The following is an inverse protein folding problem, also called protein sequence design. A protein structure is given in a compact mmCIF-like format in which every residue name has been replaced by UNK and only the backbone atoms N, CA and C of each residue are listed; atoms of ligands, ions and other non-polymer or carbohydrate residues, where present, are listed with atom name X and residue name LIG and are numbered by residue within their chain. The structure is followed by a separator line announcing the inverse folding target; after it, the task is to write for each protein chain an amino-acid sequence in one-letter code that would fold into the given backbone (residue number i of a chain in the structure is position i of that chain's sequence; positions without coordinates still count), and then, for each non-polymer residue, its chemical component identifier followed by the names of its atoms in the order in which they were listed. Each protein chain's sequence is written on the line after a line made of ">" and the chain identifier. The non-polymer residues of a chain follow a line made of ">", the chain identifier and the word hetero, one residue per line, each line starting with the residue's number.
data_IF_610214575387
#
_entry.id   IF_610214575387
#
_cell.length_a   1.000
_cell.length_b   1.000
_cell.length_c   1.000
_cell.angle_alpha   90.00
_cell.angle_beta   90.00
_cell.angle_gamma   90.00
#
_symmetry.space_group_name_H-M   'P 1'
#
loop_
_entity.id
_entity.type
_entity.pdbx_description
1 polymer ?
#
# COMPACT_ATOMS: atom_id res chain seq x y z
N UNK A 1 -10.62 -1.51 20.25
CA UNK A 1 -11.16 0.01 20.95
C UNK A 1 -10.62 0.51 22.12
N UNK A 2 -9.91 -0.71 22.78
CA UNK A 2 -9.48 0.26 24.36
C UNK A 2 -7.97 0.71 24.13
N UNK A 3 -7.43 0.72 23.29
CA UNK A 3 -5.92 1.47 22.89
C UNK A 3 -6.32 2.68 22.47
N UNK A 4 -7.03 2.56 21.65
CA UNK A 4 -7.03 3.75 20.48
C UNK A 4 -7.75 4.72 21.76
N UNK A 5 -9.52 4.21 22.70
CA UNK A 5 -9.58 5.50 23.80
C UNK A 5 -8.67 5.89 24.44
N UNK A 6 -7.92 5.09 24.99
CA UNK A 6 -6.43 5.00 26.27
C UNK A 6 -5.69 6.47 25.49
N UNK A 7 -5.02 6.02 23.80
CA UNK A 7 -4.57 6.93 23.42
C UNK A 7 -5.09 8.20 22.74
N UNK A 8 -6.56 8.35 22.67
CA UNK A 8 -7.32 9.23 22.41
C UNK A 8 -7.68 9.63 21.27
N UNK A 9 -7.21 8.39 19.96
CA UNK A 9 -7.03 8.58 18.53
C UNK A 9 -8.29 7.85 18.61
N UNK A 10 -9.26 9.22 17.54
CA UNK A 10 -10.41 8.55 16.84
C UNK A 10 -10.33 7.45 15.96
N UNK A 11 -10.69 6.76 16.43
CA UNK A 11 -10.62 5.34 15.17
C UNK A 11 -12.42 4.56 14.56
N UNK A 12 -11.90 4.68 13.46
CA UNK A 12 -13.45 3.49 12.49
C UNK A 12 -12.77 2.68 12.42
N UNK A 13 -13.84 1.47 12.64
CA UNK A 13 -13.87 0.26 11.58
C UNK A 13 -14.72 0.08 10.58
N UNK A 14 -14.23 -0.09 9.62
CA UNK A 14 -14.98 0.12 8.24
C UNK A 14 -15.22 -1.12 7.87
N UNK A 15 -14.90 -2.42 8.47
CA UNK A 15 -15.36 -3.98 7.86
C UNK A 15 -16.64 -3.70 7.23
N UNK A 16 -17.61 -3.28 8.48
CA UNK A 16 -19.05 -3.02 8.26
C UNK A 16 -19.91 -2.41 6.99
N UNK A 17 -18.87 -1.69 6.14
CA UNK A 17 -19.97 -0.30 5.48
C UNK A 17 -18.46 -0.88 3.94
N UNK A 18 -17.25 -1.63 4.04
CA UNK A 18 -17.00 -1.83 2.80
C UNK A 18 -17.63 -2.91 1.76
N UNK A 19 -17.67 -2.69 0.97
CA UNK A 19 -17.92 -3.82 -0.03
C UNK A 19 -17.07 -3.81 -1.55
N UNK A 20 -17.72 -4.62 -2.38
CA UNK A 20 -16.97 -4.61 -3.88
C UNK A 20 -17.81 -3.30 -4.59
N UNK A 21 -18.64 -2.75 -4.62
CA UNK A 21 -19.66 -2.03 -5.02
C UNK A 21 -20.37 -1.13 -4.53
N UNK A 22 -20.56 0.26 -4.55
CA UNK A 22 -21.10 1.06 -3.93
C UNK A 22 -22.47 0.93 -4.03
N UNK A 23 -23.07 0.55 -3.14
CA UNK A 23 -24.40 -0.07 -2.48
C UNK A 23 -25.17 0.14 -1.41
N UNK A 24 -26.32 0.50 -1.06
CA UNK A 24 -27.15 0.74 -0.14
C UNK A 24 -27.43 -0.67 0.37
N UNK A 25 -27.38 -1.16 1.58
CA UNK A 25 -27.87 -2.94 1.97
C UNK A 25 -29.06 -2.18 2.33
N UNK A 26 -29.84 -3.87 1.91
CA UNK A 26 -31.12 -3.58 2.52
C UNK A 26 -31.73 -3.16 4.39
N UNK A 27 -30.89 -2.30 4.93
CA UNK A 27 -30.98 -1.79 5.81
C UNK A 27 -30.99 -0.02 5.74
N UNK A 28 -30.40 0.42 4.65
CA UNK A 28 -30.48 1.69 4.14
C UNK A 28 -29.01 2.18 4.24
N UNK A 29 -28.28 1.73 4.76
CA UNK A 29 -26.69 1.82 5.09
C UNK A 29 -26.24 1.70 3.80
N UNK A 30 -25.07 2.97 3.36
CA UNK A 30 -24.02 3.43 2.30
C UNK A 30 -22.90 1.84 2.40
N UNK A 31 -22.58 1.47 1.72
CA UNK A 31 -21.44 0.27 1.22
C UNK A 31 -20.38 1.19 0.78
N UNK A 32 -19.52 1.76 0.80
CA UNK A 32 -18.17 2.06 0.02
C UNK A 32 -17.12 0.87 -0.79
N UNK A 33 -16.18 1.09 -1.85
CA UNK A 33 -15.39 0.45 -2.13
C UNK A 33 -13.58 0.55 -1.73
N UNK A 34 -13.10 -0.11 -1.53
CA UNK A 34 -11.54 -0.43 -1.15
C UNK A 34 -11.62 1.17 -2.39
N UNK A 35 -11.47 1.19 -3.24
CA UNK A 35 -10.83 2.75 -3.84
C UNK A 35 -11.50 3.81 -3.04
N UNK A 36 -12.66 3.70 -2.67
CA UNK A 36 -13.02 5.41 -1.81
C UNK A 36 -12.39 5.82 -0.48
N UNK A 37 -11.72 4.87 0.07
CA UNK A 37 -11.09 4.94 1.39
C UNK A 37 -9.63 5.28 0.53
N UNK A 38 -8.71 4.72 -0.23
CA UNK A 38 -7.52 5.15 -0.88
C UNK A 38 -7.64 6.36 -1.19
N UNK A 39 -9.09 6.64 -2.17
CA UNK A 39 -8.54 8.34 -2.73
C UNK A 39 -9.03 8.97 -1.46
N UNK A 40 -9.38 8.69 -0.05
CA UNK A 40 -9.50 9.29 1.00
C UNK A 40 -8.82 9.67 1.73
N UNK A 41 -7.63 8.58 1.63
CA UNK A 41 -6.19 8.44 2.56
C UNK A 41 -5.08 9.86 2.31
N UNK A 42 -4.76 10.21 3.66
CA UNK A 42 -3.65 10.96 3.43
C UNK A 42 -1.88 10.29 3.53
N UNK A 43 -2.03 9.01 4.38
CA UNK A 43 -1.41 8.13 4.36
C UNK A 43 -1.86 6.60 4.56
N UNK A 44 -1.11 5.31 4.28
CA UNK A 44 -1.79 4.25 4.69
C UNK A 44 -0.78 3.45 5.72
N UNK A 45 -0.41 2.98 6.71
CA UNK A 45 -0.27 2.02 7.14
C UNK A 45 -0.39 0.74 7.29
N UNK A 46 0.84 0.09 6.97
CA UNK A 46 1.05 -1.40 6.63
C UNK A 46 2.09 -2.08 7.40
N UNK A 47 1.84 -2.27 8.74
CA UNK A 47 3.12 -2.86 10.04
C UNK A 47 2.81 -4.10 10.32
N UNK A 48 2.64 -4.71 8.52
CA UNK A 48 2.67 -6.10 8.78
C UNK A 48 3.65 -6.91 9.20
N UNK A 49 4.51 -7.68 9.80
CA UNK A 49 5.76 -8.34 9.97
C UNK A 49 5.57 -9.86 9.50
N UNK A 50 5.20 -10.54 8.88
CA UNK A 50 4.87 -11.49 7.81
C UNK A 50 3.75 -11.58 7.00
N UNK A 51 4.12 -11.40 5.89
CA UNK A 51 3.54 -11.06 4.42
C UNK A 51 3.97 -12.35 3.16
N UNK A 52 2.99 -12.33 2.18
CA UNK A 52 3.59 -13.19 1.32
C UNK A 52 4.19 -12.19 0.38
N UNK A 53 3.65 -11.52 -0.90
CA UNK A 53 3.77 -10.25 -1.32
C UNK A 53 3.47 -8.81 -0.81
N UNK A 54 2.20 -8.73 -0.74
CA UNK A 54 1.47 -7.43 0.16
C UNK A 54 0.30 -6.94 -0.67
N UNK A 55 -0.47 -7.42 -1.50
CA UNK A 55 -0.64 -6.71 -1.99
C UNK A 55 -1.70 -5.45 -1.79
N UNK A 56 -1.92 -5.20 -0.31
CA UNK A 56 -2.44 -3.80 0.26
C UNK A 56 -0.95 -3.16 -0.09
N UNK A 57 0.29 -2.87 -0.12
CA UNK A 57 1.39 -2.39 -0.58
C UNK A 57 1.27 -1.79 -2.37
N UNK A 58 0.44 -2.91 -3.20
CA UNK A 58 0.75 -2.22 -4.17
C UNK A 58 -0.60 -1.37 -4.53
N UNK A 59 -1.80 -1.63 -3.72
CA UNK A 59 -2.98 -0.90 -4.29
C UNK A 59 -2.84 0.45 -3.25
N UNK A 60 -2.31 0.67 -2.38
CA UNK A 60 -1.98 2.10 -1.79
C UNK A 60 -0.97 2.55 -2.83
N UNK A 61 -0.06 1.70 -3.58
CA UNK A 61 0.72 2.58 -4.55
C UNK A 61 -0.07 3.02 -5.97
N UNK A 62 -1.17 2.19 -6.28
CA UNK A 62 -2.07 2.15 -7.25
C UNK A 62 -2.74 3.52 -7.17
N UNK A 63 -3.42 3.61 -6.09
CA UNK A 63 -4.24 5.02 -5.87
C UNK A 63 -3.10 6.07 -5.61
N UNK A 64 -1.90 6.27 -5.52
CA UNK A 64 -0.79 7.25 -5.17
C UNK A 64 -1.23 7.64 -3.65
N UNK A 65 -1.19 6.98 -2.62
CA UNK A 65 -0.87 7.18 -0.79
C UNK A 65 0.18 6.57 -0.58
N UNK A 66 0.84 8.07 0.29
CA UNK A 66 2.26 7.41 1.32
C UNK A 66 1.75 6.56 1.94
N UNK A 67 3.07 5.45 2.22
CA UNK A 67 3.25 4.15 2.84
C UNK A 67 4.30 4.18 3.89
N UNK A 68 3.55 4.14 5.29
CA UNK A 68 4.75 3.56 6.46
C UNK A 68 4.20 1.75 6.40
N UNK A 69 5.40 1.36 5.87
CA UNK A 69 5.88 -0.18 5.59
C UNK A 69 6.90 -0.95 7.16
N UNK A 70 6.06 -1.76 7.30
CA UNK A 70 7.50 -2.67 8.35
C UNK A 70 8.10 -3.67 7.02
N UNK A 71 9.66 -3.56 8.07
CA UNK A 71 10.53 -3.99 6.91
C UNK A 71 10.34 -5.96 7.19
N UNK A 72 9.19 -6.39 6.56
CA UNK A 72 8.91 -7.90 6.51
C UNK A 72 9.60 -8.71 5.46
N UNK A 73 9.53 -9.97 5.25
CA UNK A 73 11.25 -10.33 4.40
C UNK A 73 11.36 -9.60 2.80
N UNK A 74 9.71 -9.93 2.20
CA UNK A 74 9.62 -9.51 0.93
C UNK A 74 9.79 -8.10 0.39
N UNK A 75 9.49 -7.13 1.29
CA UNK A 75 9.24 -6.12 1.37
C UNK A 75 11.31 -5.37 1.19
N UNK A 76 11.73 -6.05 1.97
CA UNK A 76 13.24 -5.90 2.46
C UNK A 76 14.20 -6.75 0.68
N UNK A 77 13.76 -8.03 0.10
CA UNK A 77 14.63 -8.75 -0.80
C UNK A 77 14.08 -8.46 -1.64
N UNK A 78 12.45 -8.44 -2.35
CA UNK A 78 12.12 -7.97 -3.73
C UNK A 78 11.60 -6.35 -4.18
N UNK A 79 11.07 -6.02 -3.01
CA UNK A 79 10.03 -4.72 -3.20
C UNK A 79 11.76 -3.56 -3.05
N UNK A 80 12.01 -3.19 -1.97
CA UNK A 80 13.12 -2.26 -1.52
C UNK A 80 14.07 -2.04 -2.64
N UNK A 81 14.89 -3.19 -3.20
CA UNK A 81 15.62 -2.96 -3.52
C UNK A 81 15.68 -2.72 -5.44
N UNK A 82 14.24 -2.21 -5.69
CA UNK A 82 13.67 -1.67 -6.71
C UNK A 82 13.75 -0.48 -6.33
N UNK A 83 13.45 0.89 -5.47
CA UNK A 83 13.80 1.89 -5.07
C UNK A 83 12.68 2.63 -4.88
N UNK A 84 11.41 1.93 -4.04
CA UNK A 84 10.34 2.24 -3.47
C UNK A 84 10.60 3.47 -2.36
N UNK A 85 10.01 4.56 -2.19
CA UNK A 85 10.04 5.55 -1.01
C UNK A 85 8.71 5.47 -0.61
N UNK A 86 9.19 4.94 0.91
CA UNK A 86 7.69 4.46 1.78
C UNK A 86 8.84 4.83 3.09
N UNK A 87 7.89 5.32 4.16
CA UNK A 87 8.19 5.19 5.88
C UNK A 87 8.51 4.55 6.03
N UNK A 88 9.98 3.47 6.88
CA UNK A 88 10.14 2.25 7.05
C UNK A 88 10.11 2.05 8.46
N UNK A 89 9.39 1.08 9.20
CA UNK A 89 9.16 0.67 10.09
C UNK A 89 10.25 -0.36 10.16
N UNK A 90 11.21 -0.18 11.48
CA UNK A 90 12.21 -1.51 11.98
C UNK A 90 11.55 -2.46 13.07
N UNK A 91 10.33 -3.23 12.99
CA UNK A 91 9.23 -3.89 14.58
C UNK A 91 9.22 -3.35 15.06
N UNK A 92 9.29 -2.05 15.49
CA UNK A 92 8.65 -0.82 16.11
C UNK A 92 8.73 0.26 15.64
N UNK A 93 7.99 1.50 16.34
CA UNK A 93 8.00 2.51 15.41
C UNK A 93 8.96 3.70 15.97
N UNK A 94 9.47 4.15 15.70
CA UNK A 94 11.07 4.84 16.14
C UNK A 94 10.54 6.22 15.63
N UNK A 95 11.01 6.79 16.87
CA UNK A 95 11.00 9.00 16.73
C UNK A 95 11.77 9.56 15.02
N UNK A 96 12.32 8.71 14.58
CA UNK A 96 12.79 8.56 13.49
C UNK A 96 11.62 8.07 12.44
N UNK A 97 11.10 7.46 12.54
CA UNK A 97 9.22 6.97 11.86
C UNK A 97 8.50 7.78 11.81
N UNK A 98 8.46 8.34 13.39
CA UNK A 98 7.31 9.66 13.73
C UNK A 98 8.00 10.50 12.98
N UNK A 99 9.07 11.27 12.91
CA UNK A 99 9.27 12.61 12.45
C UNK A 99 9.34 12.56 11.11
N UNK A 100 9.76 11.39 10.33
CA UNK A 100 9.52 11.08 8.73
C UNK A 100 7.86 11.46 8.19
N UNK A 101 7.25 10.47 8.98
CA UNK A 101 5.84 10.52 9.17
C UNK A 101 5.31 12.07 9.25
N UNK A 102 5.39 12.59 10.08
CA UNK A 102 4.95 14.13 9.99
C UNK A 102 5.46 14.87 8.75
N UNK A 103 6.67 14.43 8.72
CA UNK A 103 7.15 15.69 7.08
C UNK A 103 6.65 15.16 6.58
N UNK A 104 6.54 14.00 5.58
CA UNK A 104 5.46 13.50 4.86
C UNK A 104 4.18 14.34 4.42
N UNK A 105 3.14 14.22 5.74
CA UNK A 105 1.84 14.63 5.92
C UNK A 105 1.98 16.14 6.04
N UNK A 106 2.64 17.01 6.29
CA UNK A 106 3.12 18.49 6.19
C UNK A 106 3.45 18.98 4.98
N UNK A 107 3.64 18.56 4.17
CA UNK A 107 4.25 18.22 3.09
C UNK A 107 3.74 17.49 1.79
N UNK A 108 2.80 18.33 0.81
CA UNK A 108 2.05 17.61 0.05
C UNK A 108 2.84 17.29 -1.33
N UNK A 109 3.80 18.24 -1.37
CA UNK A 109 4.61 18.11 -2.24
C UNK A 109 5.84 16.64 -2.13
N UNK A 110 6.32 16.11 -1.19
CA UNK A 110 7.00 15.15 -0.86
C UNK A 110 5.85 14.14 -1.02
N UNK A 111 5.01 14.52 -0.26
CA UNK A 111 3.76 13.16 -0.45
C UNK A 111 3.78 12.46 -2.17
N UNK A 112 3.48 13.56 -2.88
CA UNK A 112 3.16 13.78 -4.34
C UNK A 112 4.16 12.93 -4.85
N UNK A 113 5.64 13.76 -4.56
CA UNK A 113 7.05 13.30 -5.33
C UNK A 113 7.40 11.54 -4.96
N UNK A 114 6.91 11.06 -3.55
CA UNK A 114 6.87 9.49 -3.18
C UNK A 114 5.77 9.07 -3.70
N UNK A 115 4.34 9.10 -4.02
CA UNK A 115 3.63 8.73 -4.42
C UNK A 115 3.62 8.47 -6.09
N UNK A 116 3.86 9.52 -7.00
CA UNK A 116 4.05 9.07 -7.92
C UNK A 116 5.11 8.46 -8.24
N UNK A 117 6.72 8.33 -7.79
CA UNK A 117 7.84 7.48 -7.79
C UNK A 117 7.59 6.30 -7.62
N UNK A 118 6.61 5.74 -6.76
CA UNK A 118 6.23 4.53 -6.35
C UNK A 118 5.00 4.22 -7.48
N UNK A 119 4.30 4.41 -8.08
CA UNK A 119 3.47 4.49 -9.19
C UNK A 119 4.39 4.07 -10.30
N UNK A 120 5.03 4.91 -10.47
CA UNK A 120 6.24 4.59 -11.86
C UNK A 120 6.81 3.33 -11.77
N UNK A 121 7.30 3.01 -10.41
CA UNK A 121 7.95 2.06 -10.22
C UNK A 121 6.84 0.37 -10.30
N UNK A 122 5.91 0.76 -9.84
CA UNK A 122 4.92 -0.45 -10.05
C UNK A 122 4.55 -0.45 -11.06
N UNK A 123 4.30 0.23 -11.74
CA UNK A 123 4.05 0.00 -13.31
C UNK A 123 5.16 -1.16 -14.00
N UNK A 124 6.29 -0.60 -13.89
CA UNK A 124 7.37 -0.54 -14.30
C UNK A 124 8.03 -2.54 -13.89
N UNK A 125 7.90 -2.62 -12.62
CA UNK A 125 8.09 -4.41 -12.18
C UNK A 125 6.81 -4.94 -12.02
N UNK A 126 5.69 -4.16 -11.62
CA UNK A 126 4.44 -4.83 -11.52
C UNK A 126 3.28 -4.81 -12.48
N UNK A 127 3.58 -4.40 -12.99
CA UNK A 127 2.31 -4.42 -14.32
C UNK A 127 1.97 -5.79 -14.68
N UNK A 128 0.83 -5.93 -15.20
CA UNK A 128 0.45 -7.32 -16.39
C UNK A 128 1.17 -7.35 -17.69
N UNK A 129 1.42 -5.98 -17.96
CA UNK A 129 2.43 -6.20 -18.93
C UNK A 129 3.82 -6.82 -18.85
N UNK A 130 4.24 -5.90 -17.47
CA UNK A 130 6.09 -6.98 -17.61
C UNK A 130 5.53 -8.61 -16.94
N UNK A 131 4.25 -8.68 -16.00
CA UNK A 131 4.36 -10.18 -16.07
C UNK A 131 4.00 -11.42 -17.49
N UNK A 132 2.96 -10.71 -18.14
CA UNK A 132 2.94 -11.09 -19.32
C UNK A 132 4.36 -11.46 -20.37
N UNK A 133 5.04 -10.31 -20.24
CA UNK A 133 6.82 -10.36 -20.76
C UNK A 133 7.79 -11.44 -20.08
N UNK A 134 7.60 -11.49 -18.61
CA UNK A 134 7.89 -12.86 -17.97
C UNK A 134 7.64 -14.30 -17.97
N UNK A 135 6.26 -14.10 -18.62
CA UNK A 135 5.90 -15.50 -18.72
C UNK A 135 6.58 -15.45 -20.55
N UNK A 136 6.24 -14.84 -20.87
CA UNK A 136 6.31 -15.24 -22.76
C UNK A 136 7.95 -15.47 -22.57
N UNK A 137 9.04 -15.31 -21.29
CA UNK A 137 10.26 -15.22 -21.77
C UNK A 137 10.56 -16.59 -20.88
N UNK A 138 9.89 -17.19 -19.86
CA UNK A 138 9.95 -18.21 -19.23
C UNK A 138 9.42 -19.38 -20.35
N UNK A 139 8.10 -19.07 -21.03
CA UNK A 139 8.10 -19.99 -21.69
C UNK A 139 8.76 -20.19 -23.26
N UNK A 140 9.12 -19.85 -23.80
CA UNK A 140 10.49 -19.88 -24.64
C UNK A 140 11.69 -20.49 -23.65
N UNK A 141 11.86 -19.76 -22.59
CA UNK A 141 13.09 -20.52 -22.02
C UNK A 141 12.85 -22.05 -21.87
N UNK A 142 11.72 -22.67 -21.70
CA UNK A 142 11.45 -23.92 -21.38
C UNK A 142 10.75 -24.47 -22.18
N UNK A 143 10.68 -24.29 -23.16
CA UNK A 143 9.79 -24.76 -24.57
C UNK A 143 10.18 -24.74 -26.01
N UNK A 144 10.91 -23.32 -25.82
CA UNK A 144 11.67 -23.01 -27.50
C UNK A 144 10.90 -22.40 -27.88
N UNK A 145 11.07 -21.53 -28.84
CA UNK A 145 9.75 -20.59 -29.92
C UNK A 145 9.78 -21.25 -31.18
N UNK A 146 8.48 -21.75 -31.12
CA UNK A 146 7.40 -21.90 -32.46
C UNK A 146 7.62 -20.88 -33.23
#
# INVERSE_FOLDING_TARGET
>A
MEYSNLLNVNTVFASDIVDEKRITDGKGRKKYTLADFYNQADLVTYPSTIEGFGNAFLEAVYYRVPLVVNNYSIYCFDIKPKGFRVIEIHDYVSQETIDHTRQVLENPGLASEMADKNYRLARRFFSYETLEQNLRSMLVQFFGSD
#
